data_IF_562648434382
#
_entry.id   IF_562648434382
#
_cell.length_a   1.000
_cell.length_b   1.000
_cell.length_c   1.000
_cell.angle_alpha   90.00
_cell.angle_beta   90.00
_cell.angle_gamma   90.00
#
_symmetry.space_group_name_H-M   'P 1'
#
loop_
_entity.id
_entity.type
_entity.pdbx_description
1 polymer ?
#
# COMPACT_ATOMS: atom_id res chain seq x y z
N UNK A 1 4.86 -3.29 -19.24
CA UNK A 1 4.69 -5.41 -18.91
C UNK A 1 5.49 -5.50 -19.56
N UNK A 2 6.83 -6.50 -19.63
CA UNK A 2 8.03 -6.84 -20.29
C UNK A 2 7.25 -8.21 -20.97
N UNK A 3 7.31 -8.18 -22.34
CA UNK A 3 6.41 -9.41 -23.02
C UNK A 3 7.00 -10.90 -22.68
N UNK A 4 6.77 -11.48 -21.70
CA UNK A 4 6.76 -12.69 -21.78
C UNK A 4 5.84 -13.81 -22.15
N UNK A 5 6.17 -14.55 -23.46
CA UNK A 5 5.60 -15.01 -23.84
C UNK A 5 4.28 -14.80 -25.06
N UNK A 6 3.72 -15.25 -25.94
CA UNK A 6 2.50 -14.95 -27.03
C UNK A 6 1.61 -14.23 -26.29
N UNK A 7 0.57 -14.72 -25.21
CA UNK A 7 -0.12 -14.10 -24.30
C UNK A 7 -0.10 -12.63 -24.41
N UNK A 8 1.29 -12.17 -23.43
CA UNK A 8 1.86 -10.85 -23.22
C UNK A 8 1.67 -9.94 -24.41
N UNK A 9 2.29 -10.65 -25.37
CA UNK A 9 2.66 -9.77 -26.94
C UNK A 9 1.08 -9.64 -27.34
N UNK A 10 0.13 -10.42 -27.30
CA UNK A 10 -1.21 -10.08 -27.96
C UNK A 10 -1.88 -9.16 -26.76
N UNK A 11 -2.07 -8.97 -25.62
CA UNK A 11 -2.40 -8.27 -24.79
C UNK A 11 -1.58 -6.78 -25.48
N UNK A 12 -0.18 -6.89 -25.47
CA UNK A 12 0.29 -5.35 -25.41
C UNK A 12 -0.30 -4.60 -27.11
N UNK A 13 -0.30 -6.16 -27.79
CA UNK A 13 -0.68 -5.01 -29.42
C UNK A 13 -2.24 -5.01 -29.25
N UNK A 14 -3.00 -5.66 -28.54
CA UNK A 14 -4.66 -5.14 -28.00
C UNK A 14 -4.64 -3.44 -27.45
N UNK A 15 -3.74 -3.28 -26.65
CA UNK A 15 -3.33 -2.23 -25.83
C UNK A 15 -3.12 -1.02 -26.92
N UNK A 16 -1.57 -1.18 -27.86
CA UNK A 16 -1.59 -0.53 -28.74
C UNK A 16 -2.76 -0.46 -29.94
N UNK A 17 -3.82 -1.27 -29.89
CA UNK A 17 -4.34 -0.75 -31.29
C UNK A 17 -6.05 -0.07 -30.52
N UNK A 18 -5.97 -0.90 -29.07
CA UNK A 18 -6.85 0.32 -28.17
C UNK A 18 -6.88 2.31 -28.28
N UNK A 19 -5.58 2.32 -27.95
CA UNK A 19 -4.96 3.33 -27.83
C UNK A 19 -4.42 4.46 -29.34
N UNK A 20 -4.09 3.30 -30.57
CA UNK A 20 -4.11 3.92 -31.80
C UNK A 20 -5.59 4.83 -32.25
N UNK A 21 -6.38 5.07 -32.18
CA UNK A 21 -7.76 5.87 -32.05
C UNK A 21 -7.85 7.14 -31.13
N UNK A 22 -7.13 6.88 -30.14
CA UNK A 22 -7.15 7.78 -29.12
C UNK A 22 -5.92 9.09 -29.01
N UNK A 23 -5.18 9.36 -30.09
CA UNK A 23 -4.10 9.94 -30.33
C UNK A 23 -3.03 10.03 -29.44
N UNK A 24 -2.70 8.66 -28.82
CA UNK A 24 -1.86 9.23 -27.87
C UNK A 24 -0.18 8.36 -28.49
N UNK A 25 0.65 8.94 -28.34
CA UNK A 25 1.91 8.21 -28.84
C UNK A 25 2.62 7.53 -27.16
N UNK A 26 3.01 6.04 -28.15
CA UNK A 26 3.02 5.15 -27.05
C UNK A 26 4.69 5.24 -26.71
N UNK A 27 5.28 5.33 -25.53
CA UNK A 27 6.51 4.79 -25.22
C UNK A 27 6.89 3.55 -24.36
N UNK A 28 7.52 3.04 -24.54
CA UNK A 28 7.86 1.34 -23.61
C UNK A 28 8.94 1.48 -22.77
N UNK A 29 8.78 2.17 -21.50
CA UNK A 29 9.87 1.93 -20.66
C UNK A 29 9.51 0.59 -19.47
N UNK A 30 10.24 -0.21 -19.53
CA UNK A 30 10.05 -1.38 -18.33
C UNK A 30 11.00 -1.11 -17.49
N UNK A 31 12.31 -0.15 -17.00
CA UNK A 31 13.25 -0.13 -16.35
C UNK A 31 13.88 0.79 -16.39
N UNK A 32 14.41 1.69 -15.39
CA UNK A 32 15.44 2.75 -15.12
C UNK A 32 14.84 3.67 -16.17
N UNK A 33 13.44 4.66 -15.32
CA UNK A 33 12.64 5.78 -15.85
C UNK A 33 13.41 6.61 -15.37
N UNK A 34 14.11 7.06 -14.90
CA UNK A 34 14.99 8.13 -14.49
C UNK A 34 16.37 8.31 -15.73
N UNK A 35 16.43 6.80 -16.38
CA UNK A 35 17.31 7.09 -16.97
C UNK A 35 16.98 7.55 -18.88
N UNK A 36 15.82 6.74 -18.85
CA UNK A 36 14.61 6.99 -19.98
C UNK A 36 14.19 7.89 -20.43
N UNK A 37 13.85 8.56 -19.14
CA UNK A 37 13.15 10.00 -19.28
C UNK A 37 14.78 10.85 -20.03
N UNK A 38 15.69 11.22 -19.25
CA UNK A 38 17.01 11.90 -19.72
C UNK A 38 17.08 11.08 -21.38
N UNK A 39 16.96 10.01 -21.74
CA UNK A 39 16.96 9.52 -23.35
C UNK A 39 16.10 9.89 -23.89
N UNK A 40 14.89 10.15 -23.86
CA UNK A 40 13.71 10.87 -24.64
C UNK A 40 14.59 11.95 -25.49
N UNK A 41 15.14 12.05 -26.83
CA UNK A 41 15.49 13.42 -27.29
C UNK A 41 14.60 14.25 -27.29
N UNK A 42 14.50 14.86 -26.40
CA UNK A 42 13.56 16.26 -25.86
C UNK A 42 14.38 17.54 -27.22
N UNK A 43 13.88 17.99 -27.68
CA UNK A 43 14.23 18.86 -28.27
C UNK A 43 13.81 20.03 -26.92
N UNK A 44 14.94 20.82 -26.38
CA UNK A 44 14.84 22.28 -25.72
C UNK A 44 13.94 22.91 -26.59
N UNK A 45 12.40 22.52 -26.89
CA UNK A 45 11.80 23.35 -26.99
C UNK A 45 11.21 23.95 -25.60
N UNK A 46 11.04 25.49 -25.46
CA UNK A 46 10.57 26.15 -24.17
C UNK A 46 9.75 25.69 -23.61
N UNK A 47 8.78 24.83 -24.16
CA UNK A 47 7.55 24.60 -23.17
C UNK A 47 7.30 22.83 -23.08
N UNK A 48 6.72 22.91 -21.56
CA UNK A 48 6.64 21.60 -21.33
C UNK A 48 5.15 20.66 -22.40
N UNK A 49 5.46 19.54 -22.15
CA UNK A 49 4.84 18.86 -22.79
C UNK A 49 3.09 18.94 -21.94
N UNK A 50 1.69 19.03 -22.58
CA UNK A 50 0.40 19.23 -21.88
C UNK A 50 0.52 17.62 -21.01
N UNK A 51 0.43 16.40 -21.50
CA UNK A 51 0.17 15.71 -20.62
C UNK A 51 1.00 14.01 -20.93
N UNK A 52 1.24 13.31 -19.73
CA UNK A 52 1.84 12.01 -19.65
C UNK A 52 0.91 11.14 -18.72
N UNK A 53 0.68 9.86 -19.40
CA UNK A 53 -0.08 8.83 -19.05
C UNK A 53 1.34 7.59 -18.46
N UNK A 54 1.27 7.48 -17.11
CA UNK A 54 2.57 6.48 -16.63
C UNK A 54 1.80 5.12 -16.52
N UNK A 55 1.70 4.10 -17.15
CA UNK A 55 0.79 2.98 -16.91
C UNK A 55 1.78 1.74 -17.00
N UNK A 56 2.04 1.02 -16.10
CA UNK A 56 1.46 1.49 -14.87
C UNK A 56 2.59 0.97 -13.77
N UNK A 57 2.39 1.02 -12.60
CA UNK A 57 3.38 1.32 -11.39
C UNK A 57 3.62 0.06 -10.79
N UNK A 58 3.01 -1.14 -10.69
CA UNK A 58 3.07 -1.96 -10.52
C UNK A 58 4.22 -2.79 -11.14
N UNK A 59 3.71 -2.66 -12.65
CA UNK A 59 4.54 -3.39 -13.48
C UNK A 59 6.00 -2.92 -13.13
N UNK A 60 6.23 -1.53 -13.58
CA UNK A 60 7.56 -0.72 -13.31
C UNK A 60 8.15 -1.42 -11.97
N UNK A 61 7.52 -1.31 -10.91
CA UNK A 61 8.28 -1.79 -9.20
C UNK A 61 8.93 -3.16 -9.49
N UNK A 62 7.75 -4.52 -10.24
CA UNK A 62 8.16 -5.53 -10.30
C UNK A 62 9.54 -5.49 -11.21
N UNK A 63 9.62 -4.95 -12.52
CA UNK A 63 10.90 -4.75 -13.12
C UNK A 63 11.81 -4.38 -13.05
N UNK A 64 11.76 -3.06 -11.90
CA UNK A 64 13.08 -3.03 -10.83
C UNK A 64 13.67 -3.74 -9.87
N UNK A 65 12.52 -4.41 -9.27
CA UNK A 65 13.13 -5.30 -8.61
C UNK A 65 13.52 -6.51 -8.68
N UNK A 66 12.95 -7.02 -9.88
CA UNK A 66 13.40 -8.52 -10.64
C UNK A 66 13.92 -8.93 -11.64
N UNK A 67 13.92 -8.07 -12.82
CA UNK A 67 14.42 -8.06 -13.94
C UNK A 67 15.99 -8.05 -13.63
N UNK A 68 16.81 -8.46 -14.91
CA UNK A 68 18.44 -8.62 -14.82
C UNK A 68 19.05 -6.66 -15.18
N UNK A 69 18.14 -6.12 -16.32
CA UNK A 69 18.15 -4.98 -16.01
C UNK A 69 17.57 -3.98 -15.02
N UNK A 70 16.91 -4.41 -13.89
CA UNK A 70 15.97 -3.35 -13.07
C UNK A 70 16.97 -2.73 -11.98
N UNK A 71 17.32 -2.01 -11.32
CA UNK A 71 17.53 -1.31 -10.25
C UNK A 71 18.49 -1.86 -9.33
N UNK A 72 17.54 -3.09 -8.40
CA UNK A 72 18.02 -3.97 -8.11
C UNK A 72 18.90 -4.78 -8.05
N UNK A 73 19.29 -4.83 -9.09
CA UNK A 73 20.70 -5.89 -9.68
C UNK A 73 21.72 -4.91 -9.71
N UNK A 74 21.16 -3.32 -9.87
CA UNK A 74 22.57 -2.66 -9.73
C UNK A 74 22.78 -2.24 -8.34
N UNK A 75 22.00 -2.21 -7.56
CA UNK A 75 21.50 -2.38 -5.84
C UNK A 75 22.20 -3.19 -5.11
N UNK A 76 22.41 -4.83 -5.25
CA UNK A 76 22.73 -5.51 -5.12
C UNK A 76 24.42 -5.58 -5.28
N UNK A 77 24.62 -5.01 -6.47
CA UNK A 77 26.23 -5.35 -6.92
C UNK A 77 27.02 -4.44 -6.11
N UNK A 78 26.33 -2.99 -6.21
CA UNK A 78 26.89 -2.00 -5.33
C UNK A 78 27.69 -1.94 -3.79
N UNK A 79 25.82 -2.81 -3.23
CA UNK A 79 25.86 -2.44 -2.13
C UNK A 79 25.21 -3.72 -1.36
N UNK A 80 26.11 -4.84 -1.45
CA UNK A 80 25.88 -6.64 -1.33
C UNK A 80 25.03 -6.36 -0.05
N UNK A 81 25.51 -5.97 1.16
CA UNK A 81 25.15 -5.65 2.77
C UNK A 81 23.82 -5.12 3.13
N UNK A 82 23.27 -4.54 2.03
CA UNK A 82 22.15 -4.41 2.40
C UNK A 82 20.93 -5.04 2.70
N UNK A 83 20.12 -4.65 4.24
CA UNK A 83 18.70 -5.06 4.64
C UNK A 83 17.94 -4.67 3.48
N UNK A 84 16.78 -5.99 3.41
CA UNK A 84 16.08 -5.43 2.76
C UNK A 84 15.06 -4.51 2.58
N UNK A 85 15.11 -3.87 4.02
CA UNK A 85 14.50 -2.46 3.98
C UNK A 85 15.23 -1.35 3.67
N UNK A 86 16.58 -1.48 3.59
CA UNK A 86 17.17 -0.11 2.94
C UNK A 86 17.62 -0.61 1.05
N UNK A 87 16.97 -2.02 0.99
CA UNK A 87 16.41 -1.97 -0.21
C UNK A 87 15.23 -1.67 -1.04
N UNK A 88 14.26 -1.76 0.01
CA UNK A 88 13.10 -0.77 0.12
C UNK A 88 12.76 0.69 -0.09
N UNK A 89 13.73 1.29 0.63
CA UNK A 89 13.98 2.87 0.32
C UNK A 89 14.77 3.35 -0.58
N UNK A 90 15.71 2.83 -0.54
CA UNK A 90 16.35 2.89 -2.04
C UNK A 90 15.98 2.73 -3.38
N UNK A 91 15.03 1.55 -3.56
CA UNK A 91 14.58 1.56 -4.79
C UNK A 91 13.02 2.32 -4.92
N UNK A 92 12.40 2.92 -4.11
CA UNK A 92 11.21 3.81 -3.44
C UNK A 92 12.24 4.95 -4.10
N UNK A 93 12.94 5.69 -3.80
CA UNK A 93 13.76 6.90 -4.07
C UNK A 93 14.27 6.82 -5.56
N UNK A 94 14.67 5.37 -5.88
CA UNK A 94 14.92 5.13 -7.47
C UNK A 94 14.01 5.85 -8.17
N UNK A 95 12.56 5.41 -8.03
CA UNK A 95 11.29 4.84 -8.57
C UNK A 95 10.61 6.38 -8.63
N UNK A 96 10.50 7.05 -7.54
CA UNK A 96 9.73 8.44 -7.47
C UNK A 96 10.44 9.58 -7.93
N UNK A 97 12.40 9.49 -8.12
CA UNK A 97 12.96 10.82 -8.93
C UNK A 97 12.85 10.08 -10.78
N UNK A 98 12.39 8.98 -10.56
CA UNK A 98 11.98 8.85 -12.68
C UNK A 98 10.30 10.03 -12.47
N UNK A 99 9.50 9.60 -11.55
CA UNK A 99 8.70 10.13 -11.72
C UNK A 99 8.72 11.41 -11.51
N UNK A 100 9.49 12.36 -10.67
CA UNK A 100 9.87 13.57 -10.56
C UNK A 100 10.72 13.83 -11.80
N UNK A 101 10.91 13.54 -12.90
CA UNK A 101 11.46 13.74 -13.65
C UNK A 101 11.01 13.68 -14.97
N UNK A 102 9.59 13.25 -15.38
CA UNK A 102 8.66 13.71 -15.51
C UNK A 102 7.80 14.27 -15.24
N UNK A 103 7.79 14.78 -14.62
CA UNK A 103 6.89 16.09 -13.65
C UNK A 103 7.88 17.50 -14.38
N UNK A 104 9.36 17.76 -14.57
CA UNK A 104 10.03 18.61 -15.34
C UNK A 104 9.16 18.47 -16.67
N UNK A 105 8.80 17.41 -17.28
CA UNK A 105 8.52 17.50 -19.07
C UNK A 105 7.25 17.91 -19.17
N UNK A 106 6.83 17.55 -18.08
CA UNK A 106 5.04 17.29 -18.61
C UNK A 106 4.26 18.15 -17.57
N UNK A 107 3.68 19.19 -17.82
CA UNK A 107 2.32 19.71 -17.10
C UNK A 107 1.40 18.96 -16.41
N UNK A 108 0.82 17.78 -16.84
CA UNK A 108 -0.18 17.03 -16.61
C UNK A 108 0.76 15.73 -16.42
N UNK A 109 0.45 14.67 -14.75
CA UNK A 109 0.83 13.28 -15.30
C UNK A 109 -0.26 12.78 -14.56
N UNK A 110 -0.64 11.51 -15.27
CA UNK A 110 -1.68 10.83 -14.42
C UNK A 110 -1.05 9.48 -14.64
N UNK A 111 -1.22 8.72 -13.23
CA UNK A 111 -0.09 8.06 -13.10
C UNK A 111 -1.36 6.74 -12.51
N UNK A 112 -0.63 5.73 -13.33
CA UNK A 112 -1.87 4.37 -12.49
C UNK A 112 -1.18 3.25 -12.27
N UNK A 113 -1.64 2.88 -10.89
CA UNK A 113 -1.38 1.85 -10.22
C UNK A 113 -2.52 1.09 -9.45
N UNK A 114 -1.90 0.00 -8.65
CA UNK A 114 -2.72 -1.37 -8.53
C UNK A 114 -2.80 -1.05 -6.80
N UNK A 115 -3.99 -1.74 -6.22
CA UNK A 115 -4.24 -1.84 -4.87
C UNK A 115 -3.91 -3.79 -5.10
N UNK A 116 -2.80 -4.30 -4.39
CA UNK A 116 -2.86 -5.26 -4.21
C UNK A 116 -2.52 -6.03 -2.88
N UNK A 117 -2.84 -5.26 -1.33
CA UNK A 117 -2.28 -5.69 -0.63
C UNK A 117 -3.23 -6.14 0.48
N UNK A 118 -4.51 -6.45 0.21
CA UNK A 118 -5.51 -6.78 1.30
C UNK A 118 -5.85 -8.45 1.12
N UNK A 119 -4.72 -9.03 1.05
CA UNK A 119 -4.34 -10.77 0.85
C UNK A 119 -4.06 -11.13 2.56
N UNK A 120 -4.75 -12.15 2.57
CA UNK A 120 -4.02 -13.17 4.10
C UNK A 120 -2.77 -13.82 3.49
N UNK A 121 -2.17 -14.25 2.51
CA UNK A 121 -1.72 -15.39 2.15
C UNK A 121 -0.05 -14.66 2.70
N UNK A 122 0.44 -16.56 2.85
CA UNK A 122 2.34 -15.95 3.27
C UNK A 122 2.72 -15.70 2.13
N UNK A 123 3.63 -14.88 1.68
CA UNK A 123 4.19 -14.10 0.88
C UNK A 123 5.54 -14.68 0.91
N UNK A 124 6.05 -14.90 -0.21
CA UNK A 124 7.47 -15.23 -0.27
C UNK A 124 8.60 -13.59 0.43
N UNK A 125 9.81 -13.87 0.63
CA UNK A 125 10.47 -12.23 0.92
C UNK A 125 10.56 -11.38 -0.20
N UNK A 126 10.37 -12.09 -1.62
CA UNK A 126 10.52 -11.23 -2.82
C UNK A 126 9.38 -10.28 -2.42
N UNK A 127 7.96 -11.42 -2.44
CA UNK A 127 7.06 -10.30 -2.80
C UNK A 127 6.41 -9.67 -1.37
N UNK A 128 6.87 -9.76 -0.39
CA UNK A 128 6.33 -9.21 0.68
C UNK A 128 7.23 -7.57 0.37
N UNK A 129 8.94 -7.85 -0.12
CA UNK A 129 9.38 -6.69 -0.49
C UNK A 129 8.56 -5.75 -2.05
N UNK A 130 7.93 -6.33 -2.95
CA UNK A 130 7.58 -5.95 -4.02
C UNK A 130 5.82 -5.15 -3.85
N UNK A 131 5.56 -5.79 -2.26
CA UNK A 131 4.77 -4.61 -1.51
C UNK A 131 4.68 -3.71 -0.85
N UNK A 132 5.97 -3.88 0.08
CA UNK A 132 6.71 -2.70 0.31
C UNK A 132 7.01 -1.18 -0.44
N UNK A 133 7.38 -1.67 -1.52
CA UNK A 133 8.22 -0.83 -2.50
C UNK A 133 6.90 0.15 -3.65
N UNK A 134 6.03 -0.85 -3.89
CA UNK A 134 4.48 -0.63 -4.25
C UNK A 134 3.73 0.17 -3.17
N UNK A 135 3.70 -0.18 -2.38
CA UNK A 135 2.73 0.81 -1.04
C UNK A 135 3.57 1.62 -0.67
N UNK A 136 4.65 1.96 -0.69
CA UNK A 136 5.45 3.50 -0.36
C UNK A 136 5.17 4.07 -1.21
N UNK A 137 6.24 3.98 -2.42
CA UNK A 137 5.65 4.74 -3.84
C UNK A 137 4.19 5.24 -4.27
N UNK A 138 2.96 4.17 -4.07
CA UNK A 138 1.45 4.96 -3.96
C UNK A 138 1.30 5.75 -2.70
N UNK A 139 2.15 6.04 -1.89
CA UNK A 139 1.74 6.39 -0.95
C UNK A 139 2.67 8.09 -1.24
N UNK A 140 3.68 7.62 -1.51
CA UNK A 140 4.56 9.10 -1.79
C UNK A 140 3.49 9.90 -2.95
N UNK A 141 3.48 9.08 -3.95
CA UNK A 141 2.87 10.01 -5.41
C UNK A 141 1.38 10.17 -4.53
N UNK A 142 0.51 9.58 -3.74
CA UNK A 142 -0.54 10.33 -3.53
C UNK A 142 -0.12 11.63 -2.68
N UNK A 143 0.55 11.26 -1.20
CA UNK A 143 1.27 13.13 -0.71
C UNK A 143 1.44 13.66 -1.90
N UNK A 144 2.15 13.61 -3.34
CA UNK A 144 2.38 14.84 -4.13
C UNK A 144 1.15 15.00 -4.62
N UNK A 145 0.46 13.84 -5.49
CA UNK A 145 -0.12 14.17 -6.21
C UNK A 145 -1.67 15.34 -6.10
N UNK A 146 -2.29 15.83 -6.71
CA UNK A 146 -3.45 17.10 -6.72
C UNK A 146 -4.73 15.95 -6.36
N UNK A 147 -5.16 15.18 -7.10
CA UNK A 147 -6.01 14.22 -6.77
C UNK A 147 -5.57 12.86 -7.07
N UNK A 148 -6.49 11.90 -6.39
CA UNK A 148 -6.43 10.67 -6.11
C UNK A 148 -7.47 9.79 -5.98
N UNK A 149 -8.13 8.97 -6.77
CA UNK A 149 -8.83 8.16 -7.16
C UNK A 149 -8.53 6.60 -6.85
N UNK A 150 -9.58 5.59 -6.50
CA UNK A 150 -9.62 4.11 -6.54
C UNK A 150 -11.08 4.14 -7.66
N UNK A 151 -10.38 3.09 -8.55
CA UNK A 151 -11.25 2.79 -9.47
C UNK A 151 -11.99 1.04 -9.29
N UNK A 152 -12.77 1.34 -8.83
CA UNK A 152 -13.81 0.26 -8.39
C UNK A 152 -14.93 -0.16 -9.52
N UNK A 153 -14.97 -1.53 -9.46
CA UNK A 153 -16.23 -1.63 -10.60
C UNK A 153 -15.77 -0.26 -11.62
N UNK A 154 -14.96 -0.13 -12.30
CA UNK A 154 -14.88 1.06 -13.21
C UNK A 154 -15.79 2.17 -12.83
N UNK A 155 -16.15 2.29 -11.52
CA UNK A 155 -16.68 4.11 -11.29
C UNK A 155 -15.17 4.60 -9.90
N UNK A 156 -15.09 5.85 -10.49
CA UNK A 156 -13.83 6.53 -9.66
C UNK A 156 -14.32 6.68 -8.36
N UNK A 157 -13.46 6.66 -7.44
CA UNK A 157 -13.95 6.93 -5.69
C UNK A 157 -12.44 7.97 -5.43
N UNK A 158 -13.12 9.16 -5.46
CA UNK A 158 -12.20 10.66 -5.03
C UNK A 158 -11.75 10.11 -3.59
N UNK A 159 -10.59 9.72 -3.44
CA UNK A 159 -10.09 9.96 -1.65
C UNK A 159 -8.99 11.28 -1.23
N UNK A 160 -8.57 12.39 -2.01
CA UNK A 160 -7.79 13.29 -1.70
C UNK A 160 -8.35 14.79 -2.27
N UNK A 161 -9.11 15.00 -0.77
CA UNK A 161 -10.18 16.36 -0.56
C UNK A 161 -10.13 17.01 0.90
N UNK A 162 -8.96 16.20 1.50
CA UNK A 162 -9.21 16.95 3.54
C UNK A 162 -7.84 17.02 3.65
N UNK A 163 -7.84 18.19 4.74
CA UNK A 163 -6.35 18.29 5.16
C UNK A 163 -6.98 17.49 6.30
N UNK A 164 -5.86 16.46 7.16
CA UNK A 164 -6.16 15.75 8.38
C UNK A 164 -6.06 16.72 9.33
N UNK A 165 -6.76 16.64 10.10
CA UNK A 165 -7.33 17.56 11.47
C UNK A 165 -6.73 16.66 12.50
N UNK A 166 -5.69 17.07 13.55
CA UNK A 166 -5.21 16.07 14.83
C UNK A 166 -6.64 16.33 15.79
N UNK A 167 -6.91 15.35 16.24
CA UNK A 167 -7.94 15.18 17.11
C UNK A 167 -7.95 15.44 18.73
N UNK A 168 -8.55 16.36 19.24
CA UNK A 168 -8.09 16.31 20.48
C UNK A 168 -9.34 15.93 21.03
N UNK A 169 -10.19 15.32 21.41
CA UNK A 169 -11.63 14.64 21.67
C UNK A 169 -10.99 13.50 22.26
N UNK A 170 -11.35 13.09 23.33
CA UNK A 170 -11.29 11.43 23.64
C UNK A 170 -12.43 10.38 22.67
N UNK A 171 -12.51 10.43 21.87
CA UNK A 171 -12.92 9.33 21.11
C UNK A 171 -12.83 7.92 21.82
N UNK A 172 -13.94 7.40 21.55
CA UNK A 172 -13.76 5.78 21.91
C UNK A 172 -13.11 5.11 21.49
N UNK A 173 -13.75 4.07 20.77
CA UNK A 173 -13.23 2.78 19.97
C UNK A 173 -13.16 3.93 18.32
N UNK A 174 -11.84 3.90 17.52
CA UNK A 174 -11.03 4.02 16.41
C UNK A 174 -10.49 3.12 15.53
N UNK A 175 -11.65 2.47 14.56
CA UNK A 175 -11.13 1.21 13.97
C UNK A 175 -10.53 2.09 12.60
N UNK A 176 -9.26 1.58 12.75
CA UNK A 176 -8.61 1.89 11.44
C UNK A 176 -8.13 0.48 10.55
N UNK A 177 -9.10 0.62 9.20
CA UNK A 177 -8.45 -0.53 8.16
C UNK A 177 -7.58 -0.07 6.93
N UNK A 178 -7.29 -1.10 6.31
CA UNK A 178 -6.79 -0.76 4.78
C UNK A 178 -5.92 -1.89 4.41
N UNK A 179 -5.28 -1.65 3.57
CA UNK A 179 -4.59 -3.11 2.92
C UNK A 179 -2.95 -2.83 3.55
N UNK A 180 -2.10 -3.97 3.68
CA UNK A 180 -0.81 -3.89 4.27
C UNK A 180 -0.02 -2.81 3.57
N UNK A 181 1.05 -2.13 3.97
CA UNK A 181 1.88 -0.86 3.43
C UNK A 181 0.69 0.23 3.36
N UNK A 182 -0.11 0.65 3.40
CA UNK A 182 -1.10 1.88 2.49
C UNK A 182 -0.62 2.75 3.90
N UNK A 183 0.10 3.17 4.47
CA UNK A 183 0.28 4.14 5.44
C UNK A 183 -0.41 4.34 6.44
N UNK A 184 -1.26 3.38 7.15
CA UNK A 184 -2.21 3.41 8.09
C UNK A 184 -1.65 3.67 9.57
N UNK A 185 -0.61 3.31 9.42
CA UNK A 185 0.08 3.79 11.06
C UNK A 185 0.84 5.10 11.15
N UNK A 186 1.31 5.65 10.11
CA UNK A 186 1.84 7.38 9.69
C UNK A 186 0.47 8.27 10.10
N UNK A 187 -0.89 7.56 9.43
CA UNK A 187 -2.00 8.23 9.21
C UNK A 187 -2.47 8.60 10.84
N UNK A 188 -2.70 7.52 11.33
CA UNK A 188 -2.93 7.32 12.79
C UNK A 188 -1.84 8.40 13.80
N UNK A 189 -0.56 7.86 13.48
CA UNK A 189 -0.08 8.84 14.51
C UNK A 189 -0.20 10.48 14.15
N UNK A 190 -0.26 11.02 12.85
CA UNK A 190 -0.76 12.14 12.52
C UNK A 190 -1.76 12.82 13.30
N UNK A 191 -3.61 12.06 13.26
CA UNK A 191 -4.19 12.08 14.69
C UNK A 191 -3.89 12.04 15.36
N UNK A 192 -3.03 10.97 16.55
CA UNK A 192 -2.78 10.75 17.73
C UNK A 192 -1.47 10.57 18.48
N UNK A 193 -0.93 11.86 18.21
CA UNK A 193 0.47 11.80 18.19
C UNK A 193 1.02 11.59 19.80
N UNK A 194 0.09 11.57 21.07
CA UNK A 194 0.44 11.57 22.18
C UNK A 194 -0.08 10.27 22.71
N UNK A 195 -0.13 9.39 22.20
CA UNK A 195 -0.51 7.94 22.63
C UNK A 195 0.50 6.78 22.73
N UNK A 196 -0.02 5.90 23.35
CA UNK A 196 1.19 4.93 23.68
C UNK A 196 0.44 4.13 23.25
N UNK A 197 1.35 3.76 22.16
CA UNK A 197 1.04 2.71 20.74
C UNK A 197 1.51 1.35 21.32
N UNK A 198 0.90 -0.11 21.14
CA UNK A 198 2.28 -1.03 21.10
C UNK A 198 1.81 -2.17 19.82
N UNK A 199 2.80 -2.89 19.23
CA UNK A 199 2.62 -3.83 18.44
C UNK A 199 2.11 -5.21 18.41
N UNK A 200 1.13 -5.25 18.00
CA UNK A 200 0.53 -6.52 17.64
C UNK A 200 1.84 -7.80 17.71
N UNK A 201 2.60 -7.52 16.59
CA UNK A 201 3.31 -8.42 16.41
C UNK A 201 4.31 -9.02 17.44
N UNK A 202 5.33 -8.24 18.06
CA UNK A 202 6.16 -8.40 19.09
C UNK A 202 5.95 -8.09 20.37
N UNK A 203 4.62 -7.06 20.67
CA UNK A 203 4.42 -6.77 22.46
C UNK A 203 3.85 -7.97 23.12
N UNK A 204 3.62 -7.99 24.52
CA UNK A 204 2.96 -8.78 25.47
C UNK A 204 1.77 -8.19 25.38
N UNK A 205 0.79 -9.48 25.60
CA UNK A 205 -0.37 -9.03 26.15
C UNK A 205 -1.24 -7.54 26.95
N UNK A 206 0.19 -7.95 27.90
CA UNK A 206 0.16 -6.69 29.21
C UNK A 206 0.22 -5.48 27.97
N UNK A 207 0.86 -5.36 27.57
CA UNK A 207 1.32 -4.01 26.77
C UNK A 207 0.60 -3.54 25.93
N UNK A 208 -0.30 -4.95 25.13
CA UNK A 208 -1.61 -4.85 24.23
C UNK A 208 -2.50 -3.81 24.85
N UNK A 209 -2.84 -4.96 26.03
CA UNK A 209 -4.28 -4.54 26.58
C UNK A 209 -4.16 -3.19 27.38
N UNK A 210 -2.81 -2.27 27.58
CA UNK A 210 -2.67 -1.26 28.72
C UNK A 210 -2.54 -0.20 27.77
N UNK A 211 -2.67 -0.35 26.28
CA UNK A 211 -2.02 0.48 25.09
C UNK A 211 -2.95 1.19 24.58
N UNK A 212 -3.19 2.34 24.19
CA UNK A 212 -4.56 3.25 23.45
C UNK A 212 -4.39 3.14 22.00
N UNK A 213 -2.95 2.74 21.30
CA UNK A 213 -2.71 2.73 19.76
C UNK A 213 -2.53 0.95 20.09
N UNK A 214 -3.19 0.27 19.21
CA UNK A 214 -2.66 -1.15 18.95
C UNK A 214 -2.03 -1.05 17.22
N UNK A 215 -1.06 -1.46 16.32
CA UNK A 215 -1.15 -1.45 15.51
C UNK A 215 -0.73 -3.13 15.01
N UNK A 216 -1.05 -3.70 13.14
CA UNK A 216 -0.48 -4.82 13.45
C UNK A 216 -1.72 -5.70 14.52
N UNK A 217 -2.72 -5.34 14.51
CA UNK A 217 -3.65 -5.97 15.27
C UNK A 217 -4.00 -7.41 14.38
N UNK A 218 -4.32 -7.53 13.41
CA UNK A 218 -4.45 -8.77 12.53
C UNK A 218 -2.88 -9.88 12.43
N UNK A 219 -2.16 -9.45 12.84
CA UNK A 219 -1.00 -10.54 13.45
C UNK A 219 -0.80 -10.56 14.54
N UNK A 220 -1.25 -9.63 15.45
CA UNK A 220 -1.85 -9.99 17.08
C UNK A 220 -2.89 -11.33 17.25
N UNK A 221 -3.65 -11.19 16.08
CA UNK A 221 -4.78 -12.18 16.30
C UNK A 221 -4.51 -13.54 15.48
N UNK A 222 -3.42 -13.15 14.43
CA UNK A 222 -3.22 -14.71 14.66
C UNK A 222 -1.60 -15.36 15.18
N UNK A 223 -1.20 -14.77 15.96
CA UNK A 223 -0.34 -14.78 17.16
C UNK A 223 -1.33 -15.67 18.33
N UNK A 224 -2.47 -15.05 18.42
CA UNK A 224 -3.49 -16.05 19.63
C UNK A 224 -4.14 -17.00 18.74
N UNK A 225 -4.55 -17.00 17.71
CA UNK A 225 -4.68 -18.38 17.40
C UNK A 225 -3.74 -19.60 16.94
N UNK A 226 -2.47 -19.49 16.89
CA UNK A 226 -1.80 -19.96 16.75
C UNK A 226 -1.92 -20.73 18.10
N UNK A 227 -1.93 -20.16 19.15
CA UNK A 227 -1.79 -20.69 20.50
C UNK A 227 -3.15 -21.40 20.92
N UNK A 228 -3.08 -22.27 20.94
CA UNK A 228 -4.45 -23.69 21.23
C UNK A 228 -5.15 -23.09 22.20
N UNK A 229 -4.14 -22.56 23.35
CA UNK A 229 -4.47 -22.13 24.74
C UNK A 229 -5.06 -21.27 25.05
N UNK A 230 -5.37 -20.55 24.14
CA UNK A 230 -5.76 -19.05 24.34
C UNK A 230 -7.15 -19.24 23.89
N UNK A 231 -8.64 -18.74 23.87
CA UNK A 231 -9.18 -18.53 23.51
C UNK A 231 -9.52 -16.75 23.11
N UNK A 232 -9.48 -16.48 21.75
CA UNK A 232 -9.21 -15.51 20.78
C UNK A 232 -10.28 -14.36 21.51
N UNK A 233 -11.95 -15.22 21.58
CA UNK A 233 -12.53 -14.24 22.45
C UNK A 233 -12.65 -13.19 23.60
N UNK A 234 -12.36 -14.70 24.23
CA UNK A 234 -11.90 -13.93 25.89
C UNK A 234 -10.49 -13.12 25.64
N UNK A 235 -9.86 -12.68 25.12
CA UNK A 235 -8.38 -12.36 24.83
C UNK A 235 -9.11 -10.73 23.99
N UNK A 236 -10.23 -10.94 23.58
CA UNK A 236 -10.68 -9.79 22.87
C UNK A 236 -11.57 -8.97 23.91
N UNK A 237 -12.16 -9.60 24.76
CA UNK A 237 -13.06 -8.92 25.72
C UNK A 237 -12.28 -8.32 26.83
N UNK A 238 -11.03 -8.90 27.06
CA UNK A 238 -10.31 -8.45 27.91
C UNK A 238 -9.07 -7.14 27.09
N UNK A 239 -9.54 -6.97 26.23
CA UNK A 239 -8.81 -5.94 25.52
C UNK A 239 -9.36 -4.75 25.78
N UNK A 240 -10.22 -5.01 25.24
CA UNK A 240 -11.98 -3.80 25.24
C UNK A 240 -12.62 -3.93 26.38
N UNK A 241 -12.18 -4.52 27.21
CA UNK A 241 -13.30 -4.44 28.77
C UNK A 241 -13.22 -3.24 29.63
N UNK A 242 -12.05 -2.47 29.56
CA UNK A 242 -11.63 -1.23 30.27
C UNK A 242 -12.33 0.30 29.16
N UNK A 243 -12.79 0.74 30.44
CA UNK A 243 -13.48 1.90 29.33
C UNK A 243 -12.25 3.46 29.41
N UNK A 244 -11.30 2.75 28.01
CA UNK A 244 -10.24 3.47 27.75
C UNK A 244 -10.64 3.79 26.52
N UNK A 245 -10.21 5.18 25.89
CA UNK A 245 -10.02 5.28 24.44
C UNK A 245 -8.76 4.44 23.94
N UNK A 246 -9.19 3.54 22.47
CA UNK A 246 -8.72 2.59 21.63
C UNK A 246 -8.91 2.96 20.13
N UNK A 247 -7.83 3.29 19.41
CA UNK A 247 -6.84 3.14 18.40
C UNK A 247 -6.73 1.92 17.85
N UNK A 248 -7.11 1.32 17.26
CA UNK A 248 -7.01 -0.08 16.29
C UNK A 248 -7.08 -0.28 14.93
N UNK A 249 -5.18 -0.45 14.60
CA UNK A 249 -4.67 -0.35 12.88
C UNK A 249 -4.91 -2.07 13.03
N UNK A 250 -5.56 -2.25 11.46
CA UNK A 250 -5.95 -3.60 11.51
C UNK A 250 -5.49 -3.80 9.66
N UNK A 251 -4.64 -4.62 8.80
CA UNK A 251 -5.08 -4.94 7.78
C UNK A 251 -6.19 -5.67 7.24
N UNK A 252 -6.79 -5.10 6.24
CA UNK A 252 -7.77 -5.80 5.54
C UNK A 252 -7.30 -7.29 5.23
N UNK A 253 -7.59 -8.06 5.35
CA UNK A 253 -7.13 -9.71 4.85
C UNK A 253 -8.34 -10.52 4.00
N UNK A 254 -9.28 -9.87 3.65
CA UNK A 254 -10.41 -10.26 3.22
C UNK A 254 -10.43 -10.54 1.80
N UNK A 255 -9.68 -9.47 0.75
CA UNK A 255 -10.03 -9.36 -0.62
C UNK A 255 -8.84 -9.69 -1.56
N UNK A 256 -8.33 -10.89 -1.25
CA UNK A 256 -7.40 -11.61 -2.09
C UNK A 256 -7.55 -12.88 -2.20
N UNK A 257 -7.00 -13.87 -3.03
CA UNK A 257 -7.08 -15.26 -3.09
C UNK A 257 -7.38 -16.15 -1.75
N UNK A 258 -8.42 -17.25 -1.51
CA UNK A 258 -7.98 -18.14 -0.65
C UNK A 258 -7.35 -18.80 -0.62
N UNK A 259 -6.61 -18.89 0.87
CA UNK A 259 -5.34 -19.71 1.17
C UNK A 259 -6.09 -20.99 0.93
N UNK A 260 -4.19 -21.86 0.32
CA UNK A 260 -4.67 -23.06 0.54
C UNK A 260 -4.38 -23.63 1.73
N UNK A 261 -3.49 -23.16 2.53
CA UNK A 261 -3.67 -23.44 3.94
C UNK A 261 -5.03 -23.56 5.07
N UNK A 262 -4.96 -24.34 5.47
CA UNK A 262 -6.47 -24.44 6.56
C UNK A 262 -6.50 -23.56 7.50
N UNK A 263 -5.33 -23.24 8.52
CA UNK A 263 -4.99 -21.88 9.24
C UNK A 263 -5.45 -20.86 8.88
N UNK A 264 -4.86 -20.30 7.92
CA UNK A 264 -4.74 -19.33 6.87
C UNK A 264 -5.81 -18.69 6.47
N UNK A 265 -7.31 -19.64 6.21
CA UNK A 265 -8.49 -19.62 5.84
C UNK A 265 -9.02 -19.12 7.08
N UNK A 266 -8.59 -19.82 8.27
CA UNK A 266 -9.41 -19.86 9.51
C UNK A 266 -9.05 -18.21 10.35
N UNK A 267 -7.72 -18.22 10.09
CA UNK A 267 -7.17 -16.75 10.45
C UNK A 267 -8.34 -15.49 9.83
N UNK A 268 -8.19 -15.56 8.48
CA UNK A 268 -8.62 -14.90 7.53
C UNK A 268 -10.16 -14.94 7.65
N UNK A 269 -10.76 -15.30 8.27
CA UNK A 269 -12.21 -15.60 8.68
C UNK A 269 -12.11 -14.72 10.31
N UNK A 270 -11.71 -15.22 10.94
CA UNK A 270 -11.86 -14.61 12.52
C UNK A 270 -11.14 -12.88 12.28
N UNK A 271 -10.07 -12.68 11.86
CA UNK A 271 -9.82 -11.05 11.45
C UNK A 271 -11.24 -10.78 11.06
N UNK A 272 -11.85 -10.98 9.49
CA UNK A 272 -13.13 -10.66 9.08
C UNK A 272 -14.25 -10.32 10.19
N UNK A 273 -14.77 -11.43 11.07
CA UNK A 273 -15.39 -11.52 11.93
C UNK A 273 -15.36 -10.64 13.63
N UNK A 274 -14.07 -10.70 13.67
CA UNK A 274 -13.41 -9.23 14.62
C UNK A 274 -13.68 -8.44 14.29
N UNK A 275 -13.19 -7.67 12.97
CA UNK A 275 -12.96 -6.51 12.23
C UNK A 275 -14.74 -5.98 12.06
N UNK A 276 -15.72 -7.02 11.98
CA UNK A 276 -16.88 -6.80 11.75
C UNK A 276 -17.34 -6.39 13.25
N UNK A 277 -17.15 -6.81 14.19
CA UNK A 277 -17.94 -6.11 15.75
C UNK A 277 -17.01 -5.48 16.12
N UNK A 278 -15.65 -5.10 15.87
CA UNK A 278 -15.20 -3.66 16.14
C UNK A 278 -15.88 -3.10 15.96
N UNK A 279 -16.34 -2.45 14.29
CA UNK A 279 -16.66 -2.04 13.44
C UNK A 279 -18.17 -1.12 14.00
N UNK A 280 -18.85 -2.40 14.82
CA UNK A 280 -20.28 -1.75 15.07
C UNK A 280 -20.46 -1.30 16.47
N UNK A 281 -18.83 -1.49 16.89
CA UNK A 281 -19.06 -1.07 18.50
C UNK A 281 -18.34 0.75 18.36
N UNK A 282 -17.40 0.27 17.06
CA UNK A 282 -16.86 1.76 17.27
C UNK A 282 -17.19 2.94 16.68
N UNK A 283 -17.02 3.68 17.47
CA UNK A 283 -17.65 5.48 17.31
C UNK A 283 -17.02 6.03 16.09
N UNK A 284 -16.12 5.27 15.38
CA UNK A 284 -15.35 5.91 14.08
C UNK A 284 -14.64 4.80 13.43
N UNK A 285 -14.76 4.90 12.09
CA UNK A 285 -14.30 4.06 11.16
C UNK A 285 -13.24 4.25 10.37
N UNK A 286 -12.62 3.97 9.86
CA UNK A 286 -11.41 5.11 8.81
C UNK A 286 -10.98 3.90 7.80
N UNK A 287 -11.00 3.98 6.34
CA UNK A 287 -10.37 3.06 5.65
C UNK A 287 -9.48 3.59 5.28
N UNK A 288 -7.85 3.48 4.90
CA UNK A 288 -6.72 3.89 4.37
C UNK A 288 -6.52 3.44 3.34
N UNK A 289 -6.15 4.35 2.43
CA UNK A 289 -5.95 3.89 0.61
C UNK A 289 -4.32 5.03 0.32
N UNK A 290 -3.24 4.22 0.51
CA UNK A 290 -1.95 5.44 -0.12
C UNK A 290 -2.40 6.61 0.71
N UNK A 291 -2.31 5.63 2.36
CA UNK A 291 -1.73 7.35 3.43
C UNK A 291 -3.15 8.18 3.70
N UNK A 292 -3.85 7.72 2.61
CA UNK A 292 -5.36 8.93 3.09
C UNK A 292 -6.24 7.97 3.34
N UNK A 293 -6.50 8.37 4.61
CA UNK A 293 -7.86 8.07 5.43
C UNK A 293 -9.60 8.58 5.08
N UNK A 294 -10.52 7.64 4.57
CA UNK A 294 -11.65 7.69 4.29
C UNK A 294 -12.65 6.97 5.80
N UNK A 295 -13.48 8.23 5.94
CA UNK A 295 -14.55 7.89 6.88
C UNK A 295 -15.43 6.93 6.84
N UNK A 296 -15.50 5.86 6.84
CA UNK A 296 -16.81 5.00 6.75
C UNK A 296 -17.58 5.00 8.04
N UNK A 297 -17.56 5.37 8.95
CA UNK A 297 -18.29 5.55 10.29
C UNK A 297 -17.91 6.86 10.97
#
# INVERSE_FOLDING_TARGET
MIPYGRETEEKINRHRQMRAKKNFQTEECFTNLSEFVKNMKLQKNSDKKEVVLLECMSNLVANELFDETGVNTILKKKYPALSNNEVVEKLTDYILNGVEKLNDIYENIVIVTNEVFSESTVYSNEMRMYKQVLGKVNCELAKAAVEVEEVIYGQAVLYKNEKVKCMNKKAGLHLIIGGAYQGKLEYARKLYPQIQWADGEIDSFEKIQNAIGIYHFEIYIKRILKNEKLDIKEIIEQIFAKDIQKVIICDEVGYGLVPVDSFERYYREQVGRICTTLAKQADKVTRVVCGIGEKLK
#
